data_IF_858270022034
#
_entry.id   IF_858270022034
#
_cell.length_a   1.000
_cell.length_b   1.000
_cell.length_c   1.000
_cell.angle_alpha   90.00
_cell.angle_beta   90.00
_cell.angle_gamma   90.00
#
_symmetry.space_group_name_H-M   'P 1'
#
loop_
_entity.id
_entity.type
_entity.pdbx_description
1 polymer ?
#
# COMPACT_ATOMS: atom_id res chain seq x y z
N UNK A 1 -3.86 43.69 92.51
CA UNK A 1 -5.40 43.90 92.12
C UNK A 1 -4.98 43.70 90.30
N UNK A 2 -4.75 42.86 89.22
CA UNK A 2 -6.19 42.04 89.23
C UNK A 2 -5.92 40.80 88.07
N UNK A 3 -6.40 39.84 88.30
CA UNK A 3 -6.70 38.51 87.32
C UNK A 3 -7.81 39.36 86.25
N UNK A 4 -7.41 38.52 85.32
CA UNK A 4 -8.53 38.24 84.32
C UNK A 4 -8.16 38.37 82.63
N UNK A 5 -7.49 37.83 82.17
CA UNK A 5 -8.27 37.44 80.70
C UNK A 5 -7.55 36.44 80.14
N UNK A 6 -7.60 35.50 80.60
CA UNK A 6 -7.04 33.88 79.99
C UNK A 6 -8.18 33.11 79.31
N UNK A 7 -9.61 33.80 79.69
CA UNK A 7 -10.74 32.83 79.32
C UNK A 7 -11.17 33.52 77.68
N UNK A 8 -10.79 34.50 77.25
CA UNK A 8 -11.24 34.95 75.75
C UNK A 8 -10.02 34.21 74.54
N UNK A 9 -8.75 33.96 75.11
CA UNK A 9 -7.57 33.45 74.19
C UNK A 9 -8.07 31.74 73.92
N UNK A 10 -8.77 31.07 75.40
CA UNK A 10 -8.94 29.67 75.17
C UNK A 10 -10.24 29.28 74.37
N UNK A 11 -11.16 30.30 74.11
CA UNK A 11 -12.61 30.05 73.46
C UNK A 11 -11.97 30.52 71.97
N UNK A 12 -11.59 31.33 71.55
CA UNK A 12 -10.56 32.00 70.06
C UNK A 12 -10.01 30.54 69.76
N UNK A 13 -9.00 29.74 70.32
CA UNK A 13 -8.74 28.74 69.68
C UNK A 13 -9.02 27.50 69.47
N UNK A 14 -9.84 26.66 70.74
CA UNK A 14 -10.78 26.56 70.39
C UNK A 14 -11.83 26.39 68.97
N UNK A 15 -12.05 27.99 68.83
CA UNK A 15 -13.08 27.90 67.59
C UNK A 15 -12.36 27.63 66.27
N UNK A 16 -10.81 28.09 66.44
CA UNK A 16 -10.48 28.04 65.09
C UNK A 16 -10.15 27.02 64.52
N UNK A 17 -9.58 25.98 66.24
CA UNK A 17 -9.26 24.49 66.07
C UNK A 17 -10.53 23.45 65.48
N UNK A 18 -11.89 23.59 65.84
CA UNK A 18 -13.16 23.39 64.98
C UNK A 18 -13.12 23.81 63.88
N UNK A 19 -12.87 24.79 63.53
CA UNK A 19 -13.56 25.42 61.96
C UNK A 19 -12.80 24.84 61.34
N UNK A 20 -11.70 24.57 61.53
CA UNK A 20 -10.08 23.96 60.52
C UNK A 20 -10.39 22.30 60.53
N UNK A 21 -10.94 21.76 61.58
CA UNK A 21 -11.26 20.87 61.94
C UNK A 21 -12.40 19.68 60.66
N UNK A 22 -13.69 21.11 61.10
CA UNK A 22 -14.47 21.26 59.77
C UNK A 22 -14.46 21.18 58.10
N UNK A 23 -13.67 21.95 58.07
CA UNK A 23 -12.79 22.19 56.71
C UNK A 23 -12.21 21.14 56.12
N UNK A 24 -11.15 20.27 57.13
CA UNK A 24 -10.65 19.18 56.55
C UNK A 24 -11.62 17.88 56.78
N UNK A 25 -12.35 17.54 57.71
CA UNK A 25 -13.37 16.65 57.17
C UNK A 25 -14.63 16.74 55.85
N UNK A 26 -15.26 18.12 55.55
CA UNK A 26 -15.03 18.43 54.35
C UNK A 26 -14.68 18.21 53.42
N UNK A 27 -13.41 18.14 53.41
CA UNK A 27 -12.44 18.27 52.16
C UNK A 27 -12.33 16.68 51.56
N UNK A 28 -11.96 15.91 53.70
CA UNK A 28 -12.15 14.92 52.74
C UNK A 28 -13.19 13.90 52.46
N UNK A 29 -14.35 14.15 53.21
CA UNK A 29 -16.16 13.69 52.31
C UNK A 29 -15.72 14.06 51.27
N UNK A 30 -15.68 15.06 50.56
CA UNK A 30 -15.53 15.77 48.76
C UNK A 30 -14.76 14.52 48.56
N UNK A 31 -13.36 14.46 48.53
CA UNK A 31 -12.22 13.11 48.12
C UNK A 31 -12.72 12.22 47.93
N UNK A 32 -13.32 11.62 49.08
CA UNK A 32 -14.37 10.14 49.02
C UNK A 32 -15.58 10.38 48.06
N UNK A 33 -16.50 10.92 48.05
CA UNK A 33 -17.05 11.31 47.34
C UNK A 33 -17.30 11.03 46.32
N UNK A 34 -15.93 12.03 45.66
CA UNK A 34 -15.43 12.16 44.21
C UNK A 34 -14.40 10.66 43.92
N UNK A 35 -14.11 10.10 44.90
CA UNK A 35 -13.32 8.57 44.68
C UNK A 35 -14.40 7.42 44.19
N UNK A 36 -15.51 7.62 44.87
CA UNK A 36 -16.76 6.84 44.72
C UNK A 36 -17.36 6.96 43.15
N UNK A 37 -17.74 8.09 43.05
CA UNK A 37 -17.93 8.76 41.64
C UNK A 37 -17.33 8.16 40.30
N UNK A 38 -15.56 8.38 40.54
CA UNK A 38 -14.73 7.38 39.92
C UNK A 38 -15.20 6.34 39.47
N UNK A 39 -15.35 5.54 41.17
CA UNK A 39 -15.46 3.99 40.81
C UNK A 39 -16.69 3.73 39.92
N UNK A 40 -17.68 4.39 40.16
CA UNK A 40 -19.22 4.31 39.47
C UNK A 40 -19.12 4.26 38.27
N UNK A 41 -18.24 5.42 37.88
CA UNK A 41 -18.66 5.78 36.44
C UNK A 41 -17.37 4.76 35.55
N UNK A 42 -16.16 3.77 36.51
CA UNK A 42 -15.55 3.04 35.89
C UNK A 42 -16.35 1.35 35.90
N UNK A 43 -17.06 1.20 36.92
CA UNK A 43 -17.73 -0.02 37.41
C UNK A 43 -18.79 0.06 35.87
N UNK A 44 -19.13 1.34 35.31
CA UNK A 44 -20.82 1.32 34.60
C UNK A 44 -20.42 0.84 33.02
N UNK A 45 -18.80 1.60 32.43
CA UNK A 45 -18.09 1.48 31.76
C UNK A 45 -17.43 -0.25 31.61
N UNK A 46 -17.25 -0.78 32.72
CA UNK A 46 -16.52 -2.10 32.89
C UNK A 46 -17.83 -2.77 32.59
N UNK A 47 -19.13 -2.66 33.10
CA UNK A 47 -20.30 -3.12 33.21
C UNK A 47 -20.74 -3.30 31.60
N UNK A 48 -20.27 -1.95 30.88
CA UNK A 48 -21.00 -2.36 29.26
C UNK A 48 -20.00 -2.60 28.45
N UNK A 49 -18.92 -2.62 28.64
CA UNK A 49 -17.90 -3.59 28.02
C UNK A 49 -17.75 -5.20 28.17
N UNK A 50 -18.38 -5.90 29.50
CA UNK A 50 -18.78 -7.08 29.95
C UNK A 50 -20.06 -7.37 29.37
N UNK A 51 -20.87 -6.35 29.29
CA UNK A 51 -22.40 -6.99 29.08
C UNK A 51 -22.46 -7.27 27.25
N UNK A 52 -21.20 -7.04 26.45
CA UNK A 52 -20.85 -7.86 25.21
C UNK A 52 -20.12 -8.93 25.24
N UNK A 53 -19.74 -9.46 26.20
CA UNK A 53 -19.22 -10.69 26.29
C UNK A 53 -19.35 -12.04 26.69
N UNK A 54 -20.74 -11.87 27.58
CA UNK A 54 -21.24 -12.92 28.14
C UNK A 54 -22.62 -13.39 27.65
N UNK A 55 -23.13 -13.46 26.96
CA UNK A 55 -23.57 -14.78 26.25
C UNK A 55 -23.88 -16.06 24.96
N UNK A 56 -23.05 -16.42 25.75
CA UNK A 56 -22.32 -17.51 24.45
C UNK A 56 -23.36 -18.19 23.55
N UNK A 57 -24.89 -17.91 23.73
CA UNK A 57 -25.91 -18.79 23.05
C UNK A 57 -26.65 -17.81 22.29
N UNK A 58 -26.63 -16.30 22.48
CA UNK A 58 -27.38 -15.38 21.95
C UNK A 58 -27.09 -15.35 20.48
N UNK A 59 -27.75 -15.60 19.21
CA UNK A 59 -28.16 -14.92 18.52
C UNK A 59 -27.49 -13.90 17.90
N UNK A 60 -26.24 -12.91 17.20
CA UNK A 60 -25.74 -12.04 17.12
C UNK A 60 -26.71 -11.47 15.67
N UNK A 61 -27.67 -10.23 16.34
CA UNK A 61 -28.57 -9.24 15.52
C UNK A 61 -28.34 -8.40 15.14
N UNK A 62 -27.12 -7.96 15.59
CA UNK A 62 -26.38 -6.74 15.03
C UNK A 62 -26.19 -6.61 13.52
N UNK A 63 -26.50 -5.57 12.87
CA UNK A 63 -26.53 -4.81 11.65
C UNK A 63 -25.59 -5.37 10.32
N UNK A 64 -24.32 -5.50 11.55
CA UNK A 64 -22.96 -6.09 10.66
C UNK A 64 -22.99 -7.89 10.72
N UNK A 65 -23.60 -8.55 11.75
CA UNK A 65 -23.62 -10.11 12.09
C UNK A 65 -25.18 -10.15 10.61
N UNK A 66 -26.26 -9.06 10.89
CA UNK A 66 -27.29 -9.67 9.62
C UNK A 66 -27.13 -9.47 8.54
N UNK A 67 -26.06 -8.51 8.14
CA UNK A 67 -25.27 -8.37 6.86
C UNK A 67 -24.74 -9.57 6.16
N UNK A 68 -23.65 -9.96 7.33
CA UNK A 68 -22.54 -10.92 7.18
C UNK A 68 -23.72 -12.28 6.64
N UNK A 69 -24.33 -12.79 7.28
CA UNK A 69 -25.31 -14.18 7.09
C UNK A 69 -26.07 -13.74 5.77
N UNK A 70 -26.65 -12.58 5.87
CA UNK A 70 -27.27 -12.61 4.36
C UNK A 70 -26.18 -12.49 3.48
N UNK A 71 -25.16 -12.03 3.12
CA UNK A 71 -23.76 -12.22 2.06
C UNK A 71 -23.57 -13.65 2.20
N UNK A 72 -23.64 -14.50 3.10
CA UNK A 72 -23.24 -16.17 2.78
C UNK A 72 -24.62 -16.45 2.55
N UNK A 73 -25.75 -16.38 2.85
CA UNK A 73 -26.76 -17.61 2.28
C UNK A 73 -26.89 -17.36 0.87
N UNK A 74 -27.13 -15.84 0.82
CA UNK A 74 -26.69 -15.34 -0.90
C UNK A 74 -25.92 -15.68 -1.38
N UNK A 75 -24.80 -16.42 -1.50
CA UNK A 75 -23.43 -17.29 -1.96
C UNK A 75 -23.89 -18.60 -2.40
N UNK A 76 -24.96 -19.35 -1.23
CA UNK A 76 -24.79 -20.40 -1.48
C UNK A 76 -25.96 -20.92 -3.04
N UNK A 77 -25.51 -21.63 -3.66
CA UNK A 77 -26.44 -22.06 -4.80
C UNK A 77 -26.86 -23.80 -4.11
N UNK A 78 -28.36 -23.82 -4.03
CA UNK A 78 -29.52 -24.23 -3.07
C UNK A 78 -29.49 -24.91 -4.52
N UNK A 79 -29.24 -25.08 -6.01
CA UNK A 79 -30.08 -26.12 -7.09
C UNK A 79 -28.64 -27.08 -7.12
N UNK A 80 -27.67 -27.12 -6.52
CA UNK A 80 -26.84 -28.12 -5.74
C UNK A 80 -26.50 -28.65 -4.66
N UNK A 81 -27.77 -29.08 -4.21
CA UNK A 81 -27.55 -29.71 -2.99
C UNK A 81 -27.42 -30.88 -2.53
N UNK A 82 -27.62 -31.36 -3.88
CA UNK A 82 -26.69 -32.76 -4.21
C UNK A 82 -25.16 -33.18 -3.95
N UNK A 83 -24.67 -32.25 -4.31
CA UNK A 83 -23.18 -32.06 -4.24
C UNK A 83 -22.82 -31.33 -3.07
N UNK A 84 -23.59 -31.39 -2.20
CA UNK A 84 -22.97 -31.08 -0.76
C UNK A 84 -21.66 -31.44 -0.09
N UNK A 85 -21.48 -32.71 -0.39
CA UNK A 85 -20.31 -33.87 0.29
C UNK A 85 -19.69 -33.90 -1.15
N UNK A 86 -19.77 -33.43 -2.19
CA UNK A 86 -18.91 -34.07 -3.02
C UNK A 86 -18.24 -32.74 -4.01
N UNK A 87 -18.85 -31.39 -3.84
CA UNK A 87 -18.34 -30.63 -4.31
C UNK A 87 -18.86 -29.01 -3.34
N UNK A 88 -18.15 -29.32 -2.33
CA UNK A 88 -18.52 -27.92 -1.25
C UNK A 88 -18.57 -26.82 -1.57
N UNK A 89 -17.30 -26.29 -2.60
CA UNK A 89 -17.09 -25.00 -3.17
C UNK A 89 -18.35 -24.95 -3.80
N UNK A 90 -18.74 -25.72 -4.75
CA UNK A 90 -19.75 -25.02 -5.69
C UNK A 90 -20.67 -24.81 -5.08
N UNK A 91 -20.98 -25.70 -3.60
CA UNK A 91 -22.64 -25.52 -3.31
C UNK A 91 -22.32 -23.82 -2.31
N UNK A 92 -21.31 -23.84 -2.07
CA UNK A 92 -21.04 -22.81 -0.97
C UNK A 92 -20.86 -21.10 -1.40
N UNK A 93 -20.41 -21.30 -2.61
CA UNK A 93 -19.32 -19.89 -3.30
C UNK A 93 -20.82 -20.17 -4.87
N UNK A 94 -20.88 -20.79 -5.40
CA UNK A 94 -21.98 -21.09 -6.81
C UNK A 94 -22.33 -19.93 -7.39
N UNK A 95 -23.70 -19.45 -6.50
CA UNK A 95 -24.48 -18.41 -6.47
C UNK A 95 -23.77 -17.14 -6.58
N UNK A 96 -22.80 -16.99 -5.78
CA UNK A 96 -21.78 -15.38 -5.72
C UNK A 96 -20.58 -15.76 -7.23
N UNK A 97 -20.51 -16.47 -7.55
CA UNK A 97 -19.73 -16.98 -9.01
C UNK A 97 -20.93 -16.29 -10.19
N UNK A 98 -22.16 -16.77 -10.12
CA UNK A 98 -23.09 -17.07 -11.12
C UNK A 98 -23.52 -15.35 -11.12
N UNK A 99 -23.75 -14.34 -9.73
CA UNK A 99 -24.16 -12.83 -9.57
C UNK A 99 -22.60 -11.83 -10.06
N UNK A 100 -21.85 -12.49 -9.92
CA UNK A 100 -20.32 -11.51 -10.21
C UNK A 100 -19.55 -12.15 -11.10
N UNK A 101 -19.78 -11.85 -12.26
CA UNK A 101 -19.05 -12.34 -13.42
C UNK A 101 -17.62 -11.52 -13.57
N UNK A 102 -16.46 -11.86 -14.24
CA UNK A 102 -15.31 -11.25 -14.59
C UNK A 102 -15.73 -10.75 -15.82
N UNK A 103 -15.65 -8.94 -15.38
CA UNK A 103 -15.25 -7.95 -16.77
C UNK A 103 -14.20 -8.28 -17.83
N UNK A 104 -14.96 -7.76 -18.62
CA UNK A 104 -13.87 -8.05 -20.09
C UNK A 104 -12.48 -7.34 -19.70
N UNK A 105 -12.06 -6.67 -18.80
CA UNK A 105 -11.14 -5.68 -18.36
C UNK A 105 -10.32 -6.38 -17.09
N UNK A 106 -11.28 -7.23 -16.39
CA UNK A 106 -10.67 -7.99 -15.02
C UNK A 106 -10.10 -8.94 -15.52
N UNK A 107 -9.08 -9.51 -14.97
CA UNK A 107 -8.10 -11.02 -14.69
C UNK A 107 -9.19 -11.61 -14.14
N UNK A 108 -9.36 -11.17 -12.80
CA UNK A 108 -10.43 -12.15 -11.84
C UNK A 108 -11.10 -11.72 -11.14
N UNK A 109 -12.13 -12.24 -10.11
CA UNK A 109 -13.14 -11.51 -9.33
C UNK A 109 -13.20 -11.90 -8.02
N UNK A 110 -12.77 -11.53 -6.95
CA UNK A 110 -13.00 -11.89 -5.73
C UNK A 110 -13.70 -11.55 -4.80
N UNK A 111 -14.24 -11.50 -3.55
CA UNK A 111 -14.32 -10.80 -2.45
C UNK A 111 -13.72 -10.00 -1.74
N UNK A 112 -12.34 -10.15 -1.65
CA UNK A 112 -11.77 -9.14 -1.53
C UNK A 112 -11.25 -7.35 -2.45
N UNK A 113 -11.31 -8.11 -3.88
CA UNK A 113 -11.48 -7.21 -4.85
C UNK A 113 -13.00 -6.38 -4.93
N UNK A 114 -13.77 -7.00 -4.13
CA UNK A 114 -15.42 -6.09 -4.01
C UNK A 114 -15.30 -5.40 -3.01
N UNK A 115 -14.55 -5.81 -1.77
CA UNK A 115 -14.60 -4.33 -0.99
C UNK A 115 -13.50 -3.65 -1.22
N UNK A 116 -12.25 -3.93 -1.70
CA UNK A 116 -11.48 -2.64 -2.73
C UNK A 116 -12.59 -1.74 -3.43
N UNK A 117 -13.08 -2.28 -4.08
CA UNK A 117 -13.70 -1.33 -5.04
C UNK A 117 -14.99 -0.78 -4.32
N UNK A 118 -15.18 -1.27 -3.33
CA UNK A 118 -16.44 -0.23 -2.56
C UNK A 118 -15.63 0.64 -1.81
N UNK A 119 -14.67 0.21 -1.09
CA UNK A 119 -13.56 1.33 -0.54
C UNK A 119 -13.25 2.59 -1.65
N UNK A 120 -12.64 2.36 -2.65
CA UNK A 120 -12.30 3.12 -3.57
C UNK A 120 -13.52 3.69 -3.64
N UNK A 121 -14.52 3.52 -4.09
CA UNK A 121 -15.83 4.24 -4.17
C UNK A 121 -16.32 5.44 -2.97
N UNK A 122 -15.85 4.82 -2.24
CA UNK A 122 -16.20 5.41 -1.07
C UNK A 122 -14.99 6.93 -0.08
N UNK A 123 -13.88 6.69 -0.75
CA UNK A 123 -12.83 7.83 -0.66
C UNK A 123 -13.06 8.44 -1.90
N UNK A 124 -13.18 8.13 -3.18
CA UNK A 124 -13.67 9.12 -4.20
C UNK A 124 -14.69 10.30 -3.78
N UNK A 125 -15.75 9.27 -3.36
CA UNK A 125 -16.81 10.59 -2.56
C UNK A 125 -16.51 11.09 -1.34
N UNK A 126 -15.29 10.89 -0.97
CA UNK A 126 -14.80 11.65 -0.04
C UNK A 126 -14.06 12.60 -0.49
N UNK A 127 -12.96 12.40 -1.49
CA UNK A 127 -12.09 13.18 -2.35
C UNK A 127 -13.41 14.29 -2.79
N UNK A 128 -14.10 13.67 -3.68
CA UNK A 128 -15.34 14.73 -4.05
C UNK A 128 -16.49 15.52 -3.85
N UNK A 129 -15.90 14.93 -2.11
CA UNK A 129 -16.92 16.25 -1.12
C UNK A 129 -16.18 17.44 -1.37
N UNK A 130 -17.14 18.69 -1.30
CA UNK A 130 -16.54 20.21 -0.54
C UNK A 130 -15.28 20.17 0.15
N UNK A 131 -14.53 20.64 0.49
CA UNK A 131 -13.41 21.47 1.25
C UNK A 131 -13.92 22.31 1.98
N UNK A 132 -14.00 21.14 3.38
CA UNK A 132 -15.19 22.13 4.63
C UNK A 132 -13.36 22.75 5.61
N UNK A 133 -12.58 22.58 5.16
CA UNK A 133 -11.38 23.39 6.14
C UNK A 133 -10.55 24.34 4.22
N UNK A 134 -10.64 25.27 4.90
CA UNK A 134 -9.94 26.42 3.54
C UNK A 134 -8.71 26.90 3.75
N UNK A 135 -8.31 26.34 4.78
CA UNK A 135 -6.93 26.94 5.07
C UNK A 135 -5.88 25.96 4.35
N UNK A 136 -5.20 26.67 3.53
CA UNK A 136 -4.38 25.86 2.09
C UNK A 136 -3.00 25.27 3.05
N UNK A 137 -3.15 25.44 4.21
CA UNK A 137 -1.78 24.57 5.22
C UNK A 137 -2.15 22.93 5.60
N UNK A 138 -3.98 22.71 5.81
CA UNK A 138 -4.65 22.00 5.85
C UNK A 138 -3.97 20.79 4.99
N UNK A 139 -4.25 19.33 5.76
CA UNK A 139 -4.36 18.11 5.10
C UNK A 139 -5.55 18.11 4.03
N UNK A 140 -6.34 18.58 4.38
CA UNK A 140 -7.41 18.33 3.59
C UNK A 140 -7.72 18.87 2.32
N UNK A 141 -7.47 20.20 2.53
CA UNK A 141 -7.55 21.09 1.28
C UNK A 141 -5.87 20.55 0.12
N UNK A 142 -5.07 20.47 0.89
CA UNK A 142 -3.55 19.74 0.05
C UNK A 142 -4.08 18.22 -0.53
N UNK A 143 -4.82 17.20 0.14
CA UNK A 143 -5.09 15.99 -0.64
C UNK A 143 -6.22 16.53 -1.40
N UNK A 144 -7.43 17.07 -1.21
CA UNK A 144 -8.52 17.34 -2.40
C UNK A 144 -8.01 18.25 -3.56
N UNK A 145 -7.02 19.08 -3.14
CA UNK A 145 -6.47 20.10 -4.44
C UNK A 145 -5.23 18.70 -5.59
N UNK A 146 -4.36 18.22 -4.40
CA UNK A 146 -4.01 17.16 -5.30
C UNK A 146 -4.78 15.90 -6.14
N UNK A 147 -6.18 15.65 -5.84
CA UNK A 147 -6.89 14.53 -6.30
C UNK A 147 -7.12 15.27 -7.43
N UNK A 148 -8.01 16.85 -7.37
CA UNK A 148 -8.75 17.41 -8.24
C UNK A 148 -7.60 17.61 -9.81
N UNK A 149 -6.43 18.08 -9.14
CA UNK A 149 -5.40 18.20 -10.41
C UNK A 149 -5.06 16.70 -11.40
N UNK A 150 -4.99 16.10 -10.10
CA UNK A 150 -4.54 14.68 -10.61
C UNK A 150 -6.27 14.01 -11.85
N UNK A 151 -7.16 14.40 -11.22
CA UNK A 151 -8.29 14.38 -12.29
C UNK A 151 -8.47 15.22 -13.59
N UNK A 152 -7.34 16.37 -13.54
CA UNK A 152 -7.56 17.36 -15.00
C UNK A 152 -6.44 16.33 -16.23
N UNK A 153 -7.25 15.60 -16.71
CA UNK A 153 -6.75 15.24 -17.84
C UNK A 153 -6.55 16.28 -18.89
N UNK A 154 -7.29 16.99 -19.22
CA UNK A 154 -7.38 18.46 -20.06
C UNK A 154 -6.22 19.46 -19.99
N UNK A 155 -5.75 19.73 -18.52
CA UNK A 155 -4.58 20.61 -18.52
C UNK A 155 -3.41 19.63 -18.27
N UNK A 156 -3.54 18.30 -18.11
CA UNK A 156 -2.49 16.96 -18.12
C UNK A 156 -1.88 16.63 -19.18
N UNK A 157 -3.15 16.29 -20.14
CA UNK A 157 -2.68 15.85 -21.64
C UNK A 157 -1.75 16.43 -22.54
N UNK A 158 -1.55 18.02 -22.74
CA UNK A 158 -1.05 18.70 -23.28
C UNK A 158 0.72 18.59 -23.01
N UNK A 159 1.01 17.80 -22.17
CA UNK A 159 2.28 18.45 -21.89
C UNK A 159 2.94 16.88 -21.12
N UNK A 160 1.80 15.61 -21.19
CA UNK A 160 2.39 14.56 -20.21
C UNK A 160 3.32 14.32 -20.96
N UNK A 161 3.97 13.89 -22.21
CA UNK A 161 4.77 13.36 -22.54
C UNK A 161 6.14 14.18 -22.78
N UNK A 162 6.03 15.53 -22.75
CA UNK A 162 6.67 16.64 -22.63
C UNK A 162 7.39 16.48 -21.42
N UNK A 163 7.37 16.19 -20.06
CA UNK A 163 7.19 16.16 -18.92
C UNK A 163 8.52 14.70 -18.66
N UNK A 164 7.79 13.95 -19.08
CA UNK A 164 8.63 12.45 -18.92
C UNK A 164 9.93 12.62 -19.97
N UNK A 165 10.05 12.90 -20.62
CA UNK A 165 11.20 13.43 -21.89
C UNK A 165 11.84 14.63 -21.07
N UNK A 166 11.29 15.37 -20.75
CA UNK A 166 12.15 16.09 -19.83
C UNK A 166 12.69 15.94 -18.84
N UNK A 167 12.28 14.88 -18.07
CA UNK A 167 12.91 13.85 -16.81
C UNK A 167 14.06 13.30 -17.70
N UNK A 168 13.89 12.52 -18.63
CA UNK A 168 14.72 11.38 -19.43
C UNK A 168 16.09 12.10 -19.60
N UNK A 169 16.11 13.50 -20.06
CA UNK A 169 17.26 14.14 -20.94
C UNK A 169 17.71 14.79 -19.30
N UNK A 170 17.30 14.99 -18.48
CA UNK A 170 17.91 15.57 -17.43
C UNK A 170 19.21 15.12 -17.34
N UNK A 171 20.10 15.60 -17.16
CA UNK A 171 21.39 14.81 -16.62
C UNK A 171 21.47 14.91 -14.98
N UNK A 172 20.39 15.33 -14.23
CA UNK A 172 20.53 15.52 -12.78
C UNK A 172 19.53 13.66 -12.29
N UNK A 173 18.84 13.51 -13.16
CA UNK A 173 17.98 12.29 -13.18
C UNK A 173 18.71 11.11 -13.88
N UNK A 174 17.93 11.02 -15.15
CA UNK A 174 18.70 9.25 -15.78
C UNK A 174 20.17 9.91 -16.33
N UNK A 175 20.17 10.95 -16.82
CA UNK A 175 21.15 11.64 -17.99
C UNK A 175 20.96 11.40 -19.29
N UNK A 176 19.93 11.60 -20.08
CA UNK A 176 19.57 10.63 -20.89
C UNK A 176 19.08 9.27 -21.30
N UNK A 177 18.69 9.17 -22.24
CA UNK A 177 18.72 7.78 -22.74
C UNK A 177 18.99 8.07 -24.94
N UNK A 178 19.84 6.74 -24.84
CA UNK A 178 20.47 6.62 -26.07
C UNK A 178 19.01 6.31 -27.09
N UNK A 179 17.97 6.26 -27.17
CA UNK A 179 17.00 6.36 -28.29
C UNK A 179 16.35 8.02 -28.19
N UNK A 180 16.88 9.47 -27.58
CA UNK A 180 16.90 10.37 -27.58
C UNK A 180 18.44 10.62 -27.91
N UNK A 181 19.01 10.12 -28.82
CA UNK A 181 20.32 10.49 -29.71
C UNK A 181 20.41 9.89 -31.07
N UNK A 182 20.78 10.50 -32.08
CA UNK A 182 21.04 10.24 -33.36
C UNK A 182 22.08 10.05 -33.48
N UNK A 183 22.94 10.40 -32.70
CA UNK A 183 24.85 9.78 -33.08
C UNK A 183 25.25 8.56 -32.37
N UNK A 184 24.22 8.17 -31.63
CA UNK A 184 24.34 6.93 -31.13
C UNK A 184 23.60 5.88 -31.21
N UNK A 185 24.38 4.60 -31.71
CA UNK A 185 23.83 3.42 -32.11
C UNK A 185 23.65 2.37 -30.95
N UNK A 186 24.17 2.41 -29.99
CA UNK A 186 23.42 1.58 -28.71
C UNK A 186 23.54 1.85 -27.59
N UNK A 187 22.83 1.74 -26.44
CA UNK A 187 23.21 1.62 -25.16
C UNK A 187 24.55 1.89 -24.46
N UNK A 188 25.52 0.51 -24.83
CA UNK A 188 26.69 0.07 -24.48
C UNK A 188 27.69 1.72 -24.94
N UNK A 189 27.76 2.24 -25.73
CA UNK A 189 27.87 3.32 -26.44
C UNK A 189 28.16 4.94 -25.40
N UNK A 190 26.62 4.92 -25.00
CA UNK A 190 26.25 5.90 -24.11
C UNK A 190 26.70 5.35 -22.73
N UNK A 191 26.92 4.14 -22.01
CA UNK A 191 27.68 4.49 -21.05
C UNK A 191 28.69 4.62 -20.77
N UNK A 192 29.63 4.30 -22.02
CA UNK A 192 30.82 4.83 -22.34
C UNK A 192 31.36 6.20 -22.51
N UNK A 193 30.16 7.25 -22.48
CA UNK A 193 30.18 8.60 -23.13
C UNK A 193 29.56 9.21 -22.03
N UNK A 194 28.72 8.41 -20.86
CA UNK A 194 28.60 9.07 -19.89
C UNK A 194 29.04 8.64 -18.32
N UNK A 195 30.37 8.10 -18.44
CA UNK A 195 30.73 7.77 -17.27
C UNK A 195 30.12 7.57 -15.79
N UNK A 196 28.70 7.34 -16.37
CA UNK A 196 27.58 6.84 -15.23
C UNK A 196 27.76 5.51 -14.32
N UNK A 197 28.20 5.11 -13.56
CA UNK A 197 27.59 3.80 -12.88
C UNK A 197 26.35 2.98 -12.99
N UNK A 198 26.35 1.52 -13.12
CA UNK A 198 25.01 1.27 -13.02
C UNK A 198 24.06 1.27 -11.58
N UNK A 199 25.00 1.38 -10.64
CA UNK A 199 24.33 2.40 -9.33
C UNK A 199 24.37 3.09 -9.19
N UNK A 200 24.45 4.10 -10.06
CA UNK A 200 24.10 5.42 -9.67
C UNK A 200 22.95 5.38 -10.35
N UNK A 201 22.62 4.99 -11.88
CA UNK A 201 21.31 5.09 -12.43
C UNK A 201 20.34 4.27 -11.82
N UNK A 202 20.77 3.25 -11.29
CA UNK A 202 19.62 2.42 -10.33
C UNK A 202 19.11 2.92 -9.08
N UNK A 203 20.44 3.76 -8.59
CA UNK A 203 19.87 5.53 -7.38
C UNK A 203 18.95 6.01 -7.85
N UNK A 204 18.85 6.44 -9.12
CA UNK A 204 17.95 7.80 -9.24
C UNK A 204 16.28 6.87 -9.49
N UNK A 205 16.55 5.51 -10.98
CA UNK A 205 15.42 5.57 -10.91
C UNK A 205 14.38 4.48 -9.78
N UNK A 206 15.38 4.04 -8.81
CA UNK A 206 14.66 3.93 -7.19
C UNK A 206 13.97 4.49 -6.25
N UNK A 207 15.65 5.59 -6.20
CA UNK A 207 14.82 6.47 -5.19
C UNK A 207 14.31 7.85 -5.70
N UNK A 208 14.63 8.42 -6.69
CA UNK A 208 13.70 9.75 -7.29
C UNK A 208 12.51 8.96 -8.05
N UNK A 209 12.15 8.36 -8.86
CA UNK A 209 11.07 7.80 -9.54
C UNK A 209 10.33 6.88 -9.00
N UNK A 210 11.07 5.83 -7.31
CA UNK A 210 10.23 4.75 -6.98
C UNK A 210 10.04 3.67 -7.81
N UNK A 211 10.62 3.44 -8.93
CA UNK A 211 10.48 2.08 -10.06
C UNK A 211 11.06 0.93 -9.55
N UNK A 212 11.08 -0.15 -9.10
CA UNK A 212 11.58 -0.92 -9.02
C UNK A 212 12.40 -1.64 -9.86
N UNK A 213 13.00 -1.10 -10.78
CA UNK A 213 13.34 -2.30 -12.16
C UNK A 213 13.88 -3.35 -11.85
N UNK A 214 14.54 -3.48 -10.83
CA UNK A 214 15.21 -4.93 -10.59
C UNK A 214 15.10 -5.54 -9.23
N UNK A 215 15.08 -4.96 -8.56
CA UNK A 215 14.58 -5.30 -6.98
C UNK A 215 14.02 -4.17 -6.03
N UNK A 216 13.35 -4.96 -5.28
CA UNK A 216 12.76 -3.77 -3.82
C UNK A 216 12.95 -3.99 -2.90
N UNK A 217 13.06 -3.08 -2.24
CA UNK A 217 13.10 -3.00 -0.78
C UNK A 217 12.20 -2.78 0.30
N UNK A 218 11.81 -3.49 1.11
CA UNK A 218 11.05 -3.07 2.28
C UNK A 218 11.41 -3.19 3.52
N UNK A 219 10.64 -2.57 4.32
CA UNK A 219 10.83 -3.17 6.26
C UNK A 219 9.91 -4.62 6.02
N UNK A 220 10.41 -5.31 6.92
CA UNK A 220 9.78 -6.23 7.28
C UNK A 220 9.37 -6.62 9.03
N UNK A 221 9.20 -7.53 9.83
CA UNK A 221 9.30 -7.98 10.68
C UNK A 221 10.18 -9.44 10.95
N UNK A 222 11.34 -9.72 11.70
CA UNK A 222 11.57 -10.71 11.56
C UNK A 222 10.76 -12.31 12.43
N UNK A 223 10.82 -12.99 11.34
CA UNK A 223 10.19 -14.54 11.47
C UNK A 223 10.42 -14.93 13.32
N UNK A 224 11.40 -14.54 13.64
CA UNK A 224 11.74 -14.97 14.73
C UNK A 224 11.89 -13.98 16.14
N UNK A 225 11.59 -12.75 15.60
CA UNK A 225 11.81 -11.39 16.65
C UNK A 225 10.55 -10.50 16.20
N UNK A 226 9.49 -10.77 16.17
CA UNK A 226 8.51 -10.28 15.71
C UNK A 226 8.70 -8.25 16.16
N UNK A 227 9.43 -7.97 17.37
CA UNK A 227 10.02 -6.92 18.00
C UNK A 227 10.74 -6.13 16.77
N UNK A 228 11.26 -6.89 16.07
CA UNK A 228 12.77 -6.47 15.35
C UNK A 228 12.36 -5.96 13.86
N UNK A 229 12.41 -4.58 13.34
CA UNK A 229 12.44 -4.49 11.57
C UNK A 229 13.81 -4.98 10.98
N UNK A 230 13.82 -5.57 9.95
CA UNK A 230 14.48 -5.69 9.11
C UNK A 230 14.38 -5.24 7.98
N UNK A 231 15.56 -5.16 6.88
CA UNK A 231 15.69 -4.66 5.75
C UNK A 231 15.29 -6.15 4.65
N UNK A 232 14.40 -6.01 3.93
CA UNK A 232 14.19 -6.99 2.90
C UNK A 232 14.60 -6.21 1.68
N UNK A 233 15.33 -7.20 1.08
CA UNK A 233 15.26 -7.22 -0.36
C UNK A 233 14.44 -8.63 -1.36
N UNK A 234 13.63 -7.55 -2.20
CA UNK A 234 12.56 -9.03 -2.40
C UNK A 234 12.98 -8.56 -4.19
N UNK A 235 12.18 -10.22 -5.05
CA UNK A 235 12.67 -9.48 -6.13
C UNK A 235 11.45 -8.64 -7.27
N UNK A 236 11.78 -7.65 -8.19
CA UNK A 236 10.93 -6.98 -8.35
C UNK A 236 11.51 -6.68 -10.00
N UNK A 237 10.57 -5.63 -10.75
CA UNK A 237 11.00 -5.51 -12.37
C UNK A 237 10.21 -6.18 -13.50
N UNK A 238 9.53 -7.22 -13.00
CA UNK A 238 8.84 -7.59 -13.88
C UNK A 238 7.63 -6.92 -14.55
N UNK A 239 7.43 -6.79 -15.56
CA UNK A 239 5.94 -6.19 -16.25
C UNK A 239 5.15 -7.41 -16.68
N UNK A 240 5.67 -8.70 -16.83
CA UNK A 240 4.17 -9.95 -16.29
C UNK A 240 4.40 -10.25 -15.64
N UNK A 241 3.83 -11.48 -14.92
CA UNK A 241 4.08 -13.04 -14.22
C UNK A 241 4.63 -13.73 -14.52
N UNK A 242 5.65 -14.29 -13.57
CA UNK A 242 6.68 -15.03 -14.09
C UNK A 242 6.55 -16.05 -14.72
N UNK A 243 5.60 -16.78 -15.10
CA UNK A 243 4.91 -17.97 -15.77
C UNK A 243 4.74 -17.25 -17.55
N UNK A 244 4.50 -16.48 -17.63
CA UNK A 244 4.69 -15.82 -18.57
C UNK A 244 6.31 -15.77 -19.57
N UNK A 245 7.08 -15.85 -18.52
CA UNK A 245 8.30 -15.34 -19.20
C UNK A 245 8.94 -16.87 -19.26
N UNK A 246 8.57 -17.87 -18.64
CA UNK A 246 9.74 -18.93 -18.49
C UNK A 246 8.50 -20.12 -19.24
N UNK A 247 6.99 -20.06 -19.46
CA UNK A 247 6.34 -21.29 -19.59
C UNK A 247 6.59 -21.31 -21.41
N UNK A 248 5.74 -22.03 -21.69
CA UNK A 248 6.02 -22.61 -23.26
C UNK A 248 5.03 -22.82 -24.11
N UNK A 249 3.74 -22.66 -23.38
CA UNK A 249 2.60 -22.84 -23.88
C UNK A 249 2.44 -21.84 -24.59
N UNK A 250 1.20 -21.57 -25.75
CA UNK A 250 1.08 -20.75 -26.58
C UNK A 250 0.47 -19.12 -26.34
N UNK A 251 -0.27 -19.43 -25.11
CA UNK A 251 -1.08 -18.54 -24.56
C UNK A 251 0.31 -17.30 -23.86
N UNK A 252 1.41 -17.96 -23.16
CA UNK A 252 2.42 -17.33 -22.34
C UNK A 252 3.75 -16.62 -23.66
N UNK A 253 3.82 -17.39 -24.72
CA UNK A 253 4.35 -16.80 -25.98
C UNK A 253 3.80 -15.95 -26.73
N UNK A 254 2.41 -16.11 -26.75
CA UNK A 254 1.81 -14.44 -27.45
C UNK A 254 1.46 -13.14 -26.28
N UNK A 255 1.76 -13.35 -24.97
CA UNK A 255 2.04 -12.78 -24.25
C UNK A 255 3.12 -12.24 -24.54
N UNK A 256 3.95 -12.46 -24.22
CA UNK A 256 5.05 -12.04 -24.86
C UNK A 256 5.57 -11.48 -25.78
N UNK A 257 5.05 -12.20 -26.41
CA UNK A 257 4.80 -11.12 -28.59
C UNK A 257 4.43 -9.91 -28.37
N UNK A 258 3.05 -9.87 -27.23
CA UNK A 258 2.38 -8.99 -27.11
C UNK A 258 3.20 -7.23 -26.40
N UNK A 259 3.94 -7.90 -25.71
CA UNK A 259 4.72 -6.97 -24.58
C UNK A 259 5.84 -6.34 -25.37
N UNK A 260 6.61 -7.12 -26.03
CA UNK A 260 7.46 -7.08 -27.23
C UNK A 260 6.90 -5.92 -27.99
N UNK A 261 6.16 -6.11 -28.35
CA UNK A 261 5.55 -4.92 -29.46
C UNK A 261 4.74 -3.69 -28.92
N UNK A 262 4.24 -3.88 -27.27
CA UNK A 262 3.95 -2.66 -26.80
C UNK A 262 5.17 -1.68 -26.38
N UNK A 263 6.34 -2.58 -26.19
CA UNK A 263 7.83 -1.49 -25.71
C UNK A 263 8.10 -0.98 -27.53
N UNK A 264 8.01 -1.44 -28.13
CA UNK A 264 8.49 -1.04 -29.62
C UNK A 264 7.61 0.30 -29.79
N UNK A 265 6.33 0.19 -29.65
CA UNK A 265 5.85 1.32 -29.60
C UNK A 265 5.65 2.44 -28.65
N UNK A 266 5.86 2.26 -27.73
CA UNK A 266 6.04 3.26 -26.46
C UNK A 266 7.43 3.67 -26.69
N UNK A 267 8.40 3.02 -26.56
CA UNK A 267 9.84 3.34 -27.25
C UNK A 267 9.42 4.72 -28.37
N UNK A 268 8.92 4.08 -29.72
CA UNK A 268 8.96 4.98 -30.90
C UNK A 268 8.56 6.07 -30.59
N UNK A 269 6.83 6.18 -29.60
CA UNK A 269 6.48 7.27 -29.64
C UNK A 269 7.06 8.60 -28.79
N UNK A 270 7.68 7.76 -27.66
CA UNK A 270 8.94 8.87 -26.78
C UNK A 270 9.53 9.44 -27.59
N UNK A 271 10.51 8.44 -28.53
CA UNK A 271 11.66 9.05 -29.10
C UNK A 271 11.03 10.06 -30.02
N UNK A 272 9.88 9.82 -30.98
CA UNK A 272 9.71 10.64 -31.94
C UNK A 272 8.77 12.27 -30.98
N UNK A 273 8.07 12.08 -30.39
CA UNK A 273 8.09 13.32 -29.33
C UNK A 273 9.23 13.99 -28.96
N UNK A 274 10.24 13.04 -28.77
CA UNK A 274 11.59 13.59 -28.65
C UNK A 274 12.45 14.63 -29.22
N UNK A 275 11.77 14.55 -30.73
CA UNK A 275 12.45 15.15 -31.96
C UNK A 275 13.10 14.26 -32.79
N UNK A 276 13.04 12.48 -32.74
CA UNK A 276 13.51 11.96 -33.07
C UNK A 276 13.16 11.47 -34.80
N UNK A 277 13.92 11.69 -35.59
CA UNK A 277 13.38 11.99 -36.75
C UNK A 277 14.24 10.63 -38.04
N UNK A 278 14.56 9.12 -37.27
CA UNK A 278 15.66 8.45 -37.55
C UNK A 278 14.61 7.41 -38.35
N UNK A 279 14.92 7.03 -39.68
CA UNK A 279 14.38 5.83 -40.67
C UNK A 279 14.48 4.53 -39.61
N UNK A 280 15.23 4.51 -39.10
CA UNK A 280 15.84 3.49 -38.07
C UNK A 280 15.07 3.22 -36.55
N UNK A 281 14.31 3.71 -36.45
CA UNK A 281 13.98 4.07 -34.52
C UNK A 281 12.58 2.77 -34.58
N UNK A 282 12.27 2.15 -35.43
CA UNK A 282 11.59 1.02 -35.14
C UNK A 282 13.09 -0.19 -34.99
N UNK A 283 13.99 -0.11 -35.74
CA UNK A 283 14.92 -1.41 -35.36
C UNK A 283 15.73 -1.22 -34.35
N UNK A 284 15.93 0.41 -33.92
CA UNK A 284 16.46 0.47 -32.34
C UNK A 284 15.53 0.53 -31.23
N UNK A 285 14.02 0.80 -31.70
CA UNK A 285 13.32 0.30 -30.88
C UNK A 285 12.68 -0.96 -30.30
N UNK A 286 13.04 -1.52 -31.12
CA UNK A 286 13.30 -3.32 -31.37
C UNK A 286 14.06 -3.98 -30.36
N UNK A 287 14.98 -3.16 -30.72
CA UNK A 287 16.48 -3.98 -29.87
C UNK A 287 16.12 -3.07 -28.27
N UNK A 288 16.01 -2.25 -28.27
CA UNK A 288 15.39 -2.00 -26.37
C UNK A 288 14.32 -3.01 -25.84
N UNK A 289 13.25 -3.43 -26.73
CA UNK A 289 12.13 -4.24 -26.33
C UNK A 289 12.85 -5.67 -25.95
N UNK A 290 13.89 -6.08 -26.77
CA UNK A 290 14.39 -7.37 -26.97
C UNK A 290 15.67 -7.40 -25.54
N UNK A 291 16.30 -6.31 -25.15
CA UNK A 291 16.78 -5.95 -23.93
C UNK A 291 16.09 -6.34 -22.83
N UNK A 292 15.34 -5.20 -22.67
CA UNK A 292 13.98 -5.29 -21.84
C UNK A 292 13.36 -6.61 -21.44
N UNK A 293 13.36 -8.10 -22.63
CA UNK A 293 13.17 -9.11 -22.27
C UNK A 293 14.16 -9.98 -21.87
N UNK A 294 15.18 -9.68 -22.18
CA UNK A 294 16.30 -10.65 -21.52
C UNK A 294 16.33 -10.26 -20.71
N UNK A 295 16.63 -9.06 -19.64
CA UNK A 295 17.06 -8.61 -18.54
C UNK A 295 15.39 -9.51 -17.72
N UNK A 296 14.24 -9.63 -17.94
CA UNK A 296 13.06 -9.62 -17.09
C UNK A 296 13.17 -10.98 -17.05
N UNK A 297 13.22 -11.40 -18.34
CA UNK A 297 13.03 -13.10 -18.44
C UNK A 297 14.43 -13.86 -17.68
N UNK A 298 15.48 -13.24 -16.87
CA UNK A 298 17.06 -13.34 -16.56
C UNK A 298 16.37 -13.09 -15.14
N UNK A 299 15.67 -12.55 -14.49
CA UNK A 299 14.81 -12.24 -13.37
C UNK A 299 13.47 -13.15 -13.11
N UNK A 300 12.84 -13.44 -14.18
CA UNK A 300 11.92 -14.24 -13.85
C UNK A 300 12.49 -15.79 -13.93
N UNK A 301 13.57 -16.13 -14.51
CA UNK A 301 14.17 -17.60 -14.01
C UNK A 301 14.58 -17.49 -12.76
N UNK A 302 15.55 -16.49 -12.21
CA UNK A 302 15.73 -16.21 -10.72
C UNK A 302 15.16 -16.37 -9.63
N UNK A 303 13.92 -15.70 -9.59
CA UNK A 303 12.59 -15.63 -9.08
C UNK A 303 11.91 -17.14 -9.05
N UNK A 304 12.39 -17.82 -9.96
CA UNK A 304 11.32 -19.25 -10.18
C UNK A 304 12.47 -19.98 -9.48
N UNK A 305 13.87 -20.04 -9.03
CA UNK A 305 15.11 -20.82 -8.96
C UNK A 305 14.58 -20.40 -6.97
N UNK A 306 14.85 -19.41 -7.00
CA UNK A 306 14.75 -18.95 -5.23
C UNK A 306 13.34 -19.13 -4.69
N UNK A 307 12.33 -19.39 -5.45
CA UNK A 307 11.06 -19.56 -5.01
C UNK A 307 10.61 -21.24 -4.65
N UNK A 308 11.79 -22.32 -5.88
CA UNK A 308 11.60 -23.54 -5.41
C UNK A 308 13.08 -24.03 -4.09
N UNK A 309 13.73 -22.71 -4.10
CA UNK A 309 15.13 -22.79 -2.87
C UNK A 309 14.00 -22.35 -1.26
N UNK A 310 13.24 -21.68 -1.67
CA UNK A 310 12.28 -21.12 -0.08
C UNK A 310 11.92 -22.61 0.43
N UNK A 311 11.13 -23.44 -0.20
CA UNK A 311 10.94 -24.63 0.19
C UNK A 311 12.41 -25.95 0.37
N UNK A 312 13.39 -24.84 0.72
CA UNK A 312 14.46 -25.87 1.02
C UNK A 312 15.68 -25.04 1.61
N UNK A 313 15.58 -24.50 2.77
CA UNK A 313 16.81 -23.60 3.69
C UNK A 313 17.80 -22.50 3.08
N UNK A 314 17.57 -20.93 3.13
CA UNK A 314 18.31 -19.91 3.31
C UNK A 314 18.98 -19.40 1.98
N UNK A 315 18.12 -18.26 1.33
CA UNK A 315 19.21 -17.38 0.85
C UNK A 315 20.15 -17.50 0.53
N UNK A 316 20.17 -17.28 -1.01
CA UNK A 316 21.32 -16.91 -2.01
C UNK A 316 21.93 -15.30 -1.66
N UNK A 317 22.69 -14.93 -1.28
CA UNK A 317 22.75 -13.46 -0.74
C UNK A 317 23.05 -12.62 -1.98
N UNK A 318 22.32 -11.72 -1.19
CA UNK A 318 22.16 -10.40 -2.29
C UNK A 318 23.49 -10.30 -3.03
N UNK A 319 24.33 -10.58 -2.77
CA UNK A 319 26.31 -10.37 -3.54
C UNK A 319 25.87 -11.12 -4.43
N UNK A 320 25.54 -12.76 -4.64
CA UNK A 320 25.71 -13.51 -6.10
C UNK A 320 24.83 -13.25 -7.24
N UNK A 321 23.73 -12.24 -6.92
CA UNK A 321 22.75 -11.62 -7.61
C UNK A 321 23.49 -10.34 -8.09
N UNK A 322 24.42 -9.78 -7.27
CA UNK A 322 24.80 -8.61 -8.14
C UNK A 322 25.53 -9.01 -8.92
N UNK A 323 26.83 -9.97 -8.43
CA UNK A 323 27.88 -9.95 -9.25
C UNK A 323 27.45 -11.31 -10.69
N UNK A 324 26.27 -11.43 -11.00
CA UNK A 324 26.06 -12.18 -11.98
C UNK A 324 25.65 -10.77 -12.97
N UNK A 325 24.20 -10.00 -12.41
CA UNK A 325 24.89 -8.70 -13.27
C UNK A 325 25.75 -8.23 -13.98
N UNK A 326 26.75 -8.09 -13.21
CA UNK A 326 28.22 -7.87 -13.88
C UNK A 326 28.21 -8.65 -14.85
N UNK A 327 27.62 -9.51 -15.77
CA UNK A 327 28.80 -10.38 -16.72
C UNK A 327 27.67 -9.83 -17.58
N UNK A 328 26.28 -8.95 -17.76
CA UNK A 328 25.92 -8.46 -18.46
C UNK A 328 26.20 -7.03 -18.53
#
# INVERSE_FOLDING_TARGET
MGLTDNGKIGTICNRITSRNLLIVAFVFLGLLSFSLLITVIVQARKNHETNHETNNNELCLTRGCISAATHQLRSIDNTVLSNLCTDFYTYACGNWIKTHPIQSFDVERTILGDIIDRRNFEIERLLDAPISRTNERSWEYKLKTYYTECQDDYARVPNSGTYMIGLIKDNATIDGWFMFDNSVENASQVALLKNQTLYQQLSHIHGDFGALAIFGIRTRFDENDTSIKRLEFFPAGLTMEVNDYVGTDSVSMSRLAALQLYIVEVVTLLAREAGINDTNLSDRAFIVANDVFTVEKFLAEDDRTTNSLQNKTSLSSPRQFLTELHQF
#
